data_IF_889045777328
#
_entry.id   IF_889045777328
#
_cell.length_a   1.000
_cell.length_b   1.000
_cell.length_c   1.000
_cell.angle_alpha   90.00
_cell.angle_beta   90.00
_cell.angle_gamma   90.00
#
_symmetry.space_group_name_H-M   'P 1'
#
loop_
_entity.id
_entity.type
_entity.pdbx_description
1 polymer ?
#
# COMPACT_ATOMS: atom_id res chain seq x y z
N UNK A 1 13.57 -2.26 -4.09
CA UNK A 1 14.85 -1.80 -4.40
C UNK A 1 14.75 -0.35 -3.04
N UNK A 2 15.33 -0.70 -1.57
CA UNK A 2 15.06 0.44 -0.45
C UNK A 2 16.07 1.91 -1.22
N UNK A 3 16.12 2.40 -2.28
CA UNK A 3 17.15 3.05 -2.43
C UNK A 3 18.52 2.24 -2.38
N UNK A 4 18.80 1.54 -2.01
CA UNK A 4 20.48 0.81 -2.20
C UNK A 4 20.69 0.86 -3.89
N UNK A 5 20.27 0.74 -4.80
CA UNK A 5 20.35 1.05 -5.69
C UNK A 5 21.11 2.35 -6.32
N UNK A 6 20.98 3.25 -5.50
CA UNK A 6 21.04 4.82 -5.79
C UNK A 6 22.43 4.83 -4.45
N UNK A 7 22.72 3.76 -3.83
CA UNK A 7 23.37 4.30 -2.75
C UNK A 7 24.94 4.63 -3.20
N UNK A 8 25.92 5.69 -3.30
CA UNK A 8 27.03 5.98 -3.87
C UNK A 8 28.12 5.78 -2.91
N UNK A 9 27.89 4.57 -1.74
CA UNK A 9 29.17 4.44 -0.92
C UNK A 9 28.14 3.97 0.40
N UNK A 10 29.45 3.60 1.31
CA UNK A 10 28.97 2.98 2.72
C UNK A 10 28.00 3.93 3.88
N UNK A 11 28.42 5.19 3.70
CA UNK A 11 27.85 6.36 4.91
C UNK A 11 26.61 6.65 4.29
N UNK A 12 25.93 6.42 2.64
CA UNK A 12 24.58 6.42 2.01
C UNK A 12 23.93 4.96 2.92
N UNK A 13 24.43 3.61 2.77
CA UNK A 13 23.62 2.58 2.81
C UNK A 13 23.68 2.46 4.93
N UNK A 14 24.82 3.37 5.81
CA UNK A 14 24.27 3.59 6.79
C UNK A 14 22.61 3.81 7.25
N UNK A 15 23.19 5.58 6.40
CA UNK A 15 21.96 6.57 6.60
C UNK A 15 20.63 5.24 6.45
N UNK A 16 20.81 5.41 5.10
CA UNK A 16 19.71 3.86 4.91
C UNK A 16 18.90 3.08 6.10
N UNK A 17 19.63 2.35 6.36
CA UNK A 17 19.78 1.01 7.86
C UNK A 17 19.79 2.30 8.95
N UNK A 18 19.82 2.75 9.45
CA UNK A 18 19.91 3.70 10.49
C UNK A 18 18.12 4.21 10.44
N UNK A 19 17.72 4.62 8.97
CA UNK A 19 16.64 5.35 8.95
C UNK A 19 15.28 4.13 9.19
N UNK A 20 15.51 2.70 8.91
CA UNK A 20 14.61 2.16 8.96
C UNK A 20 14.68 1.29 10.47
N UNK A 21 15.92 1.66 11.47
CA UNK A 21 16.14 0.82 12.48
C UNK A 21 15.14 1.86 13.14
N UNK A 22 15.28 3.33 13.19
CA UNK A 22 14.08 4.20 13.87
C UNK A 22 12.77 3.70 13.73
N UNK A 23 12.57 3.97 12.28
CA UNK A 23 11.16 3.57 11.76
C UNK A 23 10.29 2.26 12.72
N UNK A 24 11.22 1.09 12.26
CA UNK A 24 11.23 0.18 13.32
C UNK A 24 10.96 0.35 14.63
N UNK A 25 12.33 0.82 15.70
CA UNK A 25 11.79 1.39 17.02
C UNK A 25 10.58 1.72 17.38
N UNK A 26 10.63 2.66 16.39
CA UNK A 26 8.80 3.79 17.14
C UNK A 26 7.90 2.80 16.81
N UNK A 27 7.56 2.08 15.91
CA UNK A 27 6.32 1.01 15.75
C UNK A 27 6.69 0.41 17.07
N UNK A 28 7.59 -0.61 17.43
CA UNK A 28 7.35 -1.35 18.46
C UNK A 28 7.14 -0.45 19.60
N UNK A 29 7.44 0.99 19.77
CA UNK A 29 7.41 1.37 20.98
C UNK A 29 5.56 1.90 20.63
N UNK A 30 5.08 2.24 19.68
CA UNK A 30 3.69 2.54 19.60
C UNK A 30 2.86 0.82 20.12
N UNK A 31 3.22 -0.18 20.35
CA UNK A 31 2.81 -1.30 20.85
C UNK A 31 2.44 -1.50 22.08
N UNK A 32 3.48 -0.88 23.12
CA UNK A 32 4.27 -0.99 24.31
C UNK A 32 2.53 -0.38 24.96
N UNK A 33 2.13 0.81 25.13
CA UNK A 33 0.83 1.04 25.69
C UNK A 33 -0.50 0.17 24.97
N UNK A 34 -0.42 -0.15 23.86
CA UNK A 34 -1.59 -1.30 23.50
C UNK A 34 -1.59 -2.71 24.34
N UNK A 35 -0.41 -3.01 24.43
CA UNK A 35 0.47 -4.48 24.98
C UNK A 35 0.04 -3.73 26.98
N UNK A 36 0.43 -2.86 27.28
CA UNK A 36 0.17 -2.92 28.68
C UNK A 36 -1.61 -2.61 28.87
N UNK A 37 -2.60 -2.20 28.09
CA UNK A 37 -4.02 -1.95 28.55
C UNK A 37 -4.51 -3.35 28.21
N UNK A 38 -3.91 -4.13 27.01
CA UNK A 38 -4.50 -5.74 27.42
C UNK A 38 -3.99 -6.12 28.75
N UNK A 39 -2.82 -6.13 28.73
CA UNK A 39 -2.29 -7.24 29.95
C UNK A 39 -3.13 -6.56 31.10
N UNK A 40 -3.40 -4.89 31.50
CA UNK A 40 -3.97 -4.69 32.36
C UNK A 40 -5.54 -5.30 32.69
N UNK A 41 -6.35 -5.56 31.21
CA UNK A 41 -8.08 -5.98 31.42
C UNK A 41 -7.81 -7.20 32.04
N UNK A 42 -6.51 -8.16 31.11
CA UNK A 42 -6.86 -9.55 31.34
C UNK A 42 -6.51 -10.10 33.11
N UNK A 43 -5.49 -8.93 33.92
CA UNK A 43 -5.16 -9.61 35.02
C UNK A 43 -6.47 -9.37 36.07
N UNK A 44 -7.65 -8.48 35.46
CA UNK A 44 -9.14 -8.54 36.55
C UNK A 44 -10.43 -9.52 35.79
N UNK A 45 -9.31 -10.59 34.96
CA UNK A 45 -10.64 -11.88 34.57
C UNK A 45 -10.03 -12.97 34.75
N UNK A 46 -10.52 -14.01 34.64
CA UNK A 46 -10.71 -15.39 35.02
C UNK A 46 -9.38 -15.61 33.87
N UNK A 47 -8.28 -16.10 33.66
CA UNK A 47 -7.14 -16.26 32.66
C UNK A 47 -7.79 -17.22 31.76
N UNK A 48 -8.65 -18.31 31.92
CA UNK A 48 -8.89 -19.26 30.71
C UNK A 48 -9.95 -18.45 30.12
N UNK A 49 -10.81 -17.72 30.46
CA UNK A 49 -11.55 -16.78 29.79
C UNK A 49 -11.12 -15.81 29.12
N UNK A 50 -10.23 -14.76 29.74
CA UNK A 50 -9.27 -13.71 29.09
C UNK A 50 -8.54 -13.92 27.78
N UNK A 51 -8.13 -15.45 28.11
CA UNK A 51 -7.49 -16.20 26.99
C UNK A 51 -8.13 -16.18 25.59
N UNK A 52 -9.56 -16.86 25.87
CA UNK A 52 -10.13 -17.09 24.75
C UNK A 52 -11.08 -15.93 24.59
N UNK A 53 -11.11 -14.94 24.73
CA UNK A 53 -11.73 -13.73 24.39
C UNK A 53 -10.39 -12.95 23.84
N UNK A 54 -8.97 -12.97 23.73
CA UNK A 54 -8.37 -12.52 23.19
C UNK A 54 -7.68 -13.08 21.74
N UNK A 55 -8.24 -14.23 21.56
CA UNK A 55 -7.93 -15.43 20.61
C UNK A 55 -9.04 -15.13 19.82
N UNK A 56 -10.26 -14.89 19.96
CA UNK A 56 -11.29 -14.56 19.47
C UNK A 56 -11.39 -13.65 18.77
N UNK A 57 -10.89 -12.32 19.36
CA UNK A 57 -11.15 -10.94 18.88
C UNK A 57 -9.96 -10.85 18.07
N UNK A 58 -9.03 -11.65 18.26
CA UNK A 58 -7.48 -12.01 17.11
C UNK A 58 -8.61 -12.45 15.98
N UNK A 59 -9.11 -13.57 15.76
CA UNK A 59 -9.40 -14.22 15.19
C UNK A 59 -10.16 -13.23 14.12
N UNK A 60 -11.43 -12.65 14.61
CA UNK A 60 -12.40 -11.77 14.30
C UNK A 60 -11.83 -10.50 13.71
N UNK A 61 -10.52 -10.11 14.23
CA UNK A 61 -9.67 -8.83 13.73
C UNK A 61 -9.16 -9.22 12.32
N UNK A 62 -8.95 -10.58 11.93
CA UNK A 62 -8.10 -11.07 10.70
C UNK A 62 -9.61 -11.14 9.97
N UNK A 63 -10.08 -11.87 10.27
CA UNK A 63 -11.52 -12.01 8.95
C UNK A 63 -11.95 -10.44 9.07
N UNK A 64 -11.78 -9.04 9.78
CA UNK A 64 -12.74 -8.45 9.22
C UNK A 64 -11.74 -7.84 7.90
N UNK A 65 -10.60 -7.69 8.75
CA UNK A 65 -9.16 -6.96 7.77
C UNK A 65 -9.36 -7.47 6.26
N UNK A 66 -9.59 -9.37 6.19
CA UNK A 66 -9.51 -10.46 4.99
C UNK A 66 -10.60 -9.52 4.36
N UNK A 67 -11.72 -9.49 4.89
CA UNK A 67 -13.31 -8.97 4.11
C UNK A 67 -12.79 -7.57 3.37
N UNK A 68 -12.49 -6.56 4.11
CA UNK A 68 -12.12 -5.38 3.95
C UNK A 68 -11.39 -5.12 2.95
N UNK A 69 -9.95 -6.12 2.52
CA UNK A 69 -8.99 -6.44 1.96
C UNK A 69 -9.81 -6.57 0.28
N UNK A 70 -10.65 -7.84 0.43
CA UNK A 70 -11.11 -8.57 -0.84
C UNK A 70 -12.32 -7.49 -1.19
N UNK A 71 -12.95 -5.92 -0.45
CA UNK A 71 -13.69 -4.89 -0.95
C UNK A 71 -12.61 -4.57 -1.58
N UNK A 72 -11.59 -4.31 -1.82
CA UNK A 72 -10.85 -3.45 -2.47
C UNK A 72 -10.23 -2.05 -1.71
N UNK A 73 -10.95 -1.80 -0.47
CA UNK A 73 -10.68 -0.45 0.14
C UNK A 73 -9.32 -0.28 0.69
N UNK A 74 -9.68 0.89 0.36
CA UNK A 74 -8.29 1.73 0.85
C UNK A 74 -7.56 2.09 2.68
N UNK A 75 -6.39 2.20 2.37
CA UNK A 75 -6.31 2.26 3.95
C UNK A 75 -6.70 3.21 4.93
N UNK A 76 -6.99 3.99 4.04
CA UNK A 76 -8.35 5.14 4.80
C UNK A 76 -8.76 4.91 5.71
N UNK A 77 -10.11 3.99 5.16
CA UNK A 77 -10.93 3.53 5.48
C UNK A 77 -10.75 2.12 7.06
N UNK A 78 -9.35 1.03 6.84
CA UNK A 78 -9.01 0.80 7.63
C UNK A 78 -8.30 1.38 8.88
N UNK A 79 -7.88 2.58 8.57
CA UNK A 79 -7.48 3.52 9.99
C UNK A 79 -8.68 3.86 10.66
N UNK A 80 -9.64 4.69 9.62
CA UNK A 80 -10.95 4.91 10.19
C UNK A 80 -11.89 3.86 11.07
N UNK A 81 -11.31 3.06 10.55
CA UNK A 81 -12.70 1.79 11.58
C UNK A 81 -11.71 1.41 13.13
N UNK A 82 -9.80 1.31 12.67
CA UNK A 82 -8.99 0.68 13.66
C UNK A 82 -9.58 2.01 14.82
N UNK A 83 -9.14 3.64 14.54
CA UNK A 83 -9.34 4.21 15.17
C UNK A 83 -10.54 4.52 15.82
N UNK A 84 -11.90 3.87 15.36
CA UNK A 84 -13.31 4.33 15.88
C UNK A 84 -13.54 3.17 17.29
N UNK A 85 -13.15 1.79 16.39
CA UNK A 85 -12.95 0.91 17.61
C UNK A 85 -11.95 1.35 19.17
N UNK A 86 -10.84 2.40 18.82
CA UNK A 86 -10.11 2.34 19.81
C UNK A 86 -10.63 3.58 20.39
N UNK A 87 -11.74 4.68 20.39
CA UNK A 87 -11.72 5.48 21.10
C UNK A 87 -12.96 5.31 21.61
N UNK A 88 -13.77 3.70 20.84
CA UNK A 88 -15.02 3.43 21.78
C UNK A 88 -14.35 2.77 23.22
N UNK A 89 -13.39 1.99 23.05
CA UNK A 89 -12.86 1.06 24.43
C UNK A 89 -12.44 2.71 25.06
N UNK A 90 -11.72 3.65 24.63
CA UNK A 90 -11.05 4.21 25.46
C UNK A 90 -12.47 5.06 26.42
N UNK A 91 -13.52 5.12 25.61
CA UNK A 91 -14.52 5.97 26.19
C UNK A 91 -15.42 5.24 26.94
N UNK A 92 -15.15 3.66 27.26
CA UNK A 92 -15.45 3.04 27.85
C UNK A 92 -14.86 2.53 29.35
N UNK A 93 -13.19 2.81 29.00
CA UNK A 93 -12.46 3.02 30.00
C UNK A 93 -12.29 4.33 30.55
N UNK A 94 -12.98 5.16 30.42
CA UNK A 94 -12.57 6.77 30.89
C UNK A 94 -11.20 7.04 30.56
N UNK A 95 -10.29 6.52 29.70
CA UNK A 95 -9.32 7.52 29.43
C UNK A 95 -9.26 8.63 28.28
N UNK A 96 -8.35 9.42 28.22
CA UNK A 96 -8.52 10.19 27.49
C UNK A 96 -8.14 10.26 26.07
N UNK A 97 -9.41 10.91 25.65
CA UNK A 97 -10.08 10.38 23.99
C UNK A 97 -9.53 11.65 23.22
N UNK A 98 -9.21 12.91 23.33
CA UNK A 98 -8.41 13.50 23.19
C UNK A 98 -7.93 13.82 22.21
N UNK A 99 -6.42 13.34 23.02
CA UNK A 99 -5.21 12.65 22.41
C UNK A 99 -5.42 11.88 21.20
N UNK A 100 -5.98 10.35 21.09
CA UNK A 100 -6.13 10.23 19.92
C UNK A 100 -7.58 10.70 19.04
N UNK A 101 -7.84 11.36 19.28
CA UNK A 101 -8.79 11.98 18.39
C UNK A 101 -8.44 12.69 17.26
N UNK A 102 -7.34 13.32 18.37
CA UNK A 102 -6.18 14.32 17.44
C UNK A 102 -5.72 13.92 16.49
N UNK A 103 -4.84 12.85 17.10
CA UNK A 103 -3.87 12.07 16.56
C UNK A 103 -4.40 11.23 14.75
N UNK A 104 -5.76 10.96 14.75
CA UNK A 104 -6.40 10.56 13.50
C UNK A 104 -7.10 11.61 12.88
N UNK A 105 -7.01 12.66 13.51
CA UNK A 105 -7.84 14.04 12.43
C UNK A 105 -6.19 14.14 11.75
N UNK A 106 -5.20 14.34 12.70
CA UNK A 106 -3.40 14.84 12.17
C UNK A 106 -3.25 13.53 10.66
N UNK A 107 -3.14 12.58 11.23
CA UNK A 107 -3.24 10.71 10.02
C UNK A 107 -4.11 11.14 8.97
N UNK A 108 -5.26 11.63 8.93
CA UNK A 108 -5.89 11.20 7.88
C UNK A 108 -5.46 12.98 7.12
N UNK A 109 -5.18 13.78 7.65
CA UNK A 109 -4.56 15.22 7.13
C UNK A 109 -3.58 14.62 6.32
N UNK A 110 -2.56 14.12 7.30
CA UNK A 110 -1.20 13.83 6.43
C UNK A 110 -1.38 13.40 5.44
N UNK A 111 -2.46 11.93 5.44
CA UNK A 111 -3.01 10.80 3.95
C UNK A 111 -3.28 12.00 2.77
N UNK A 112 -4.47 12.88 3.30
CA UNK A 112 -4.90 13.39 2.02
C UNK A 112 -3.71 14.54 1.33
N UNK A 113 -2.68 14.71 1.92
CA UNK A 113 -2.05 15.86 1.47
C UNK A 113 -0.59 15.08 0.34
N UNK A 114 -0.28 13.68 0.56
CA UNK A 114 0.20 12.63 0.33
C UNK A 114 -0.24 11.86 -1.27
N UNK A 115 -2.14 12.26 -1.08
CA UNK A 115 -1.92 11.87 -2.61
C UNK A 115 -1.86 12.41 -3.75
N UNK A 116 -1.19 11.81 -4.26
CA UNK A 116 -1.09 12.37 -5.77
C UNK A 116 -2.42 12.57 -6.78
N UNK A 117 -2.16 13.88 -7.63
CA UNK A 117 -4.13 13.96 -8.15
C UNK A 117 -3.42 13.17 -9.71
N UNK A 118 -2.77 12.91 -10.00
CA UNK A 118 -2.70 12.16 -11.64
C UNK A 118 -1.94 10.50 -11.45
N UNK A 119 -2.59 9.90 -9.97
CA UNK A 119 -2.09 8.77 -10.27
C UNK A 119 -3.37 7.89 -9.12
N UNK A 120 -4.16 7.44 -9.79
CA UNK A 120 -4.94 5.97 -9.29
C UNK A 120 -4.64 5.17 -8.65
N UNK A 121 -4.67 4.94 -7.24
CA UNK A 121 -4.33 3.34 -6.68
C UNK A 121 -5.14 2.80 -6.49
N UNK A 122 -5.18 1.28 -6.63
CA UNK A 122 -6.23 0.34 -6.70
C UNK A 122 -5.59 -0.37 -5.68
N UNK A 123 -6.02 -1.02 -4.29
CA UNK A 123 -6.05 -1.82 -3.15
C UNK A 123 -6.05 -3.07 -3.49
N UNK A 124 -5.64 -3.87 -4.29
CA UNK A 124 -6.10 -5.65 -3.93
C UNK A 124 -5.63 -6.34 -2.72
N UNK A 125 -6.31 -7.32 -2.51
CA UNK A 125 -5.68 -8.56 -1.44
C UNK A 125 -4.30 -8.74 -1.62
N UNK A 126 -3.75 -8.60 -2.60
CA UNK A 126 -2.36 -9.24 -3.12
C UNK A 126 -1.26 -7.58 -2.72
N UNK A 127 -1.53 -6.92 -3.59
CA UNK A 127 -0.66 -5.85 -4.22
C UNK A 127 -0.85 -4.44 -4.40
N UNK A 128 -0.69 -3.44 -4.13
CA UNK A 128 -1.31 -1.84 -4.12
C UNK A 128 -0.87 -1.64 -5.87
N UNK A 129 -1.85 -1.75 -6.44
CA UNK A 129 -1.63 -1.27 -8.25
C UNK A 129 -1.66 0.47 -8.11
N UNK A 130 -1.02 0.70 -8.88
CA UNK A 130 -0.69 2.28 -8.99
C UNK A 130 -0.80 2.57 -10.47
N UNK A 131 -1.95 3.43 -10.99
CA UNK A 131 -1.51 3.78 -12.47
C UNK A 131 -1.63 5.37 -12.65
N UNK A 132 -0.71 5.83 -12.57
CA UNK A 132 -0.17 7.36 -12.99
C UNK A 132 -0.01 7.39 -14.45
N UNK A 133 -0.84 8.46 -14.70
CA UNK A 133 -1.13 9.00 -16.11
C UNK A 133 0.18 10.31 -16.27
N UNK A 134 0.81 10.08 -17.24
CA UNK A 134 1.66 10.74 -17.53
C UNK A 134 1.83 12.03 -19.06
N UNK A 135 1.95 13.07 -18.91
CA UNK A 135 2.10 13.99 -20.17
C UNK A 135 2.51 13.48 -20.97
N UNK A 136 3.52 12.62 -20.99
CA UNK A 136 4.15 12.08 -22.11
C UNK A 136 3.14 11.10 -23.51
N UNK A 137 2.70 11.87 -24.29
CA UNK A 137 1.63 10.99 -25.68
C UNK A 137 2.63 9.48 -25.91
N UNK A 138 4.14 9.41 -25.43
CA UNK A 138 4.50 8.16 -25.79
C UNK A 138 4.23 7.25 -24.47
N UNK A 139 3.94 7.69 -23.54
CA UNK A 139 3.91 6.91 -22.41
C UNK A 139 2.87 7.25 -21.88
N UNK A 140 1.35 7.17 -21.95
CA UNK A 140 0.49 8.11 -21.44
C UNK A 140 0.29 7.70 -19.71
N UNK A 141 0.30 6.23 -19.70
CA UNK A 141 0.30 5.39 -18.52
C UNK A 141 1.36 4.75 -18.09
N UNK A 142 1.51 4.90 -16.84
CA UNK A 142 2.56 4.07 -16.03
C UNK A 142 1.64 2.87 -15.36
N UNK A 143 1.94 1.33 -15.21
CA UNK A 143 1.49 1.05 -14.29
C UNK A 143 2.73 0.52 -13.56
N UNK A 144 2.64 0.45 -11.73
CA UNK A 144 2.97 0.17 -10.77
C UNK A 144 2.61 -0.86 -9.98
N UNK A 145 3.24 -1.44 -9.33
CA UNK A 145 3.02 -3.17 -7.89
C UNK A 145 3.89 -2.38 -7.14
N UNK A 146 3.46 -2.01 -5.87
CA UNK A 146 3.97 -1.81 -5.05
C UNK A 146 4.86 -0.18 -4.73
N UNK A 147 4.50 0.39 -5.49
CA UNK A 147 5.49 1.00 -5.97
C UNK A 147 6.54 1.15 -6.78
N UNK A 148 7.14 -0.07 -6.96
CA UNK A 148 7.57 -0.68 -7.87
C UNK A 148 7.59 -0.29 -9.81
N UNK A 149 8.28 -0.22 -10.78
CA UNK A 149 7.58 0.40 -12.33
C UNK A 149 7.43 -1.53 -12.67
N UNK A 150 6.12 -1.99 -13.31
CA UNK A 150 5.71 -3.10 -13.56
C UNK A 150 5.61 -2.92 -15.51
N UNK A 151 4.87 -2.41 -15.84
CA UNK A 151 4.71 -2.23 -17.24
C UNK A 151 4.19 -0.72 -18.06
N UNK A 152 4.51 -0.33 -18.89
CA UNK A 152 4.50 0.55 -19.59
C UNK A 152 3.25 0.74 -20.95
N UNK A 153 2.33 0.38 -20.80
CA UNK A 153 1.65 0.30 -22.09
C UNK A 153 1.81 1.34 -23.57
N UNK A 154 2.17 0.86 -24.34
CA UNK A 154 3.13 1.77 -25.57
C UNK A 154 1.88 1.92 -26.78
N UNK A 155 1.15 2.93 -26.98
CA UNK A 155 0.12 2.90 -28.17
C UNK A 155 1.18 2.75 -29.21
N UNK A 156 0.70 1.69 -30.06
CA UNK A 156 1.11 0.69 -31.08
C UNK A 156 0.23 1.28 -32.58
N UNK A 157 -0.20 1.92 -32.45
CA UNK A 157 -1.14 2.84 -33.57
C UNK A 157 -0.06 3.00 -34.88
N UNK A 158 -0.50 3.15 -35.87
CA UNK A 158 0.56 3.08 -37.14
C UNK A 158 0.37 5.02 -37.20
N UNK A 159 -0.56 5.70 -36.60
CA UNK A 159 -0.51 6.95 -36.98
C UNK A 159 0.78 7.95 -36.03
N UNK A 160 0.49 6.84 -34.27
CA UNK A 160 0.99 7.72 -33.50
C UNK A 160 2.88 7.20 -34.00
N UNK A 161 2.98 6.13 -34.47
CA UNK A 161 4.25 5.93 -34.66
C UNK A 161 5.25 6.11 -35.28
N UNK A 162 4.61 6.32 -36.89
CA UNK A 162 5.34 7.11 -37.63
C UNK A 162 5.73 8.64 -37.55
N UNK A 163 5.22 8.84 -36.36
CA UNK A 163 5.45 10.33 -35.66
C UNK A 163 6.41 10.83 -34.98
N UNK A 164 6.83 9.48 -34.19
CA UNK A 164 7.37 9.48 -32.95
C UNK A 164 8.62 9.11 -32.64
N UNK A 165 8.76 7.83 -32.62
CA UNK A 165 9.59 6.70 -32.22
C UNK A 165 9.23 5.11 -33.12
N UNK A 166 9.98 5.36 -34.08
CA UNK A 166 10.18 3.86 -35.42
C UNK A 166 10.64 3.32 -34.36
N UNK A 167 11.80 3.28 -33.81
CA UNK A 167 12.19 2.05 -33.02
C UNK A 167 11.38 1.28 -32.07
N UNK A 168 10.90 2.38 -30.93
CA UNK A 168 9.65 1.16 -30.52
C UNK A 168 8.24 0.54 -31.57
N UNK A 169 7.99 1.20 -32.27
CA UNK A 169 7.21 0.18 -33.01
C UNK A 169 8.00 -1.08 -33.68
N UNK A 170 9.12 -0.64 -33.95
CA UNK A 170 9.47 -1.80 -35.07
C UNK A 170 10.40 -2.66 -33.56
N UNK A 171 10.87 -2.78 -32.36
CA UNK A 171 10.66 -3.40 -31.51
C UNK A 171 9.38 -4.49 -31.06
N UNK A 172 8.36 -3.96 -30.94
CA UNK A 172 7.32 -4.52 -30.76
C UNK A 172 5.90 -5.33 -32.23
N UNK A 173 6.82 -4.85 -33.04
CA UNK A 173 6.15 -5.19 -34.12
C UNK A 173 6.76 -6.44 -35.42
N UNK A 174 7.88 -5.98 -35.19
CA UNK A 174 9.09 -6.97 -35.84
C UNK A 174 8.55 -8.25 -35.91
N UNK A 175 8.36 -9.06 -34.68
CA UNK A 175 8.23 -10.39 -34.35
C UNK A 175 7.06 -10.97 -35.18
N UNK A 176 5.96 -10.23 -34.85
CA UNK A 176 4.62 -10.00 -35.60
C UNK A 176 4.84 -10.36 -37.23
N UNK A 177 5.52 -9.22 -37.79
CA UNK A 177 5.73 -9.12 -38.97
C UNK A 177 6.69 -10.18 -39.43
N UNK A 178 7.53 -10.58 -39.46
CA UNK A 178 8.60 -11.18 -39.90
C UNK A 178 7.74 -12.79 -39.95
N UNK A 179 6.48 -13.00 -39.41
CA UNK A 179 5.91 -14.51 -39.25
C UNK A 179 4.69 -14.42 -40.57
N UNK A 180 4.76 -13.01 -40.80
CA UNK A 180 3.74 -12.91 -41.90
C UNK A 180 2.33 -13.57 -42.06
N UNK A 181 1.56 -13.83 -41.01
CA UNK A 181 0.59 -14.96 -40.73
C UNK A 181 -0.50 -13.71 -39.96
N UNK A 182 -1.81 -13.98 -40.45
CA UNK A 182 -2.90 -13.34 -39.58
C UNK A 182 -3.45 -14.19 -38.54
N UNK A 183 -2.80 -13.35 -37.19
CA UNK A 183 -3.47 -14.14 -36.03
C UNK A 183 -4.96 -13.76 -35.83
N UNK A 184 -5.85 -14.99 -35.75
CA UNK A 184 -6.80 -14.85 -35.28
C UNK A 184 -6.45 -14.49 -33.29
N UNK A 185 -6.05 -14.85 -33.02
CA UNK A 185 -6.16 -15.10 -31.21
C UNK A 185 -4.44 -14.82 -30.74
N UNK A 186 -3.95 -14.33 -30.02
CA UNK A 186 -2.57 -13.89 -29.19
C UNK A 186 -2.89 -14.02 -27.98
N UNK A 187 -1.94 -14.85 -27.18
CA UNK A 187 -2.02 -14.91 -25.94
C UNK A 187 -0.35 -14.64 -25.73
N UNK A 188 -0.39 -13.48 -24.74
CA UNK A 188 0.59 -12.91 -24.14
C UNK A 188 0.66 -13.41 -22.56
N UNK A 189 2.12 -14.03 -22.79
CA UNK A 189 1.94 -14.73 -21.33
C UNK A 189 3.18 -13.44 -20.67
#
# INVERSE_FOLDING_TARGET
NMGQSFALGFLHVSIIYFFIAVIFLFNALAFIPLGHLVAKLMLNADTLKAYSYNLLGSILGILLFTVLSFLWTGPMLWLIISFTVLIFFQYNLKLNIKLSSFFLIFLLLCMNTFVATDKVDLHSPYQNISVKFNNNPLVPISVQSNNIWLQTPINLSDEFHQKQNPMWHNFYTIPYNALNKDFKNILIV
#
